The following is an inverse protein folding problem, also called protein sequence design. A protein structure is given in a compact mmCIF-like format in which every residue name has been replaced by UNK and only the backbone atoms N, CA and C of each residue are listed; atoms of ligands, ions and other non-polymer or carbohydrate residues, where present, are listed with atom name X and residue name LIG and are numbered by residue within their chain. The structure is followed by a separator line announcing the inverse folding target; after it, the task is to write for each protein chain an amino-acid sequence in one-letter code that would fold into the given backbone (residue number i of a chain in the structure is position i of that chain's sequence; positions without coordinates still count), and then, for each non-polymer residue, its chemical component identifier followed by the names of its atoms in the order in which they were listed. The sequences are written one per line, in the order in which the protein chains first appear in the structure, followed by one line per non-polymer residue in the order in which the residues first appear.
data_IF_711114774778
#
_entry.id   IF_711114774778
#
_cell.length_a   1.000
_cell.length_b   1.000
_cell.length_c   1.000
_cell.angle_alpha   90.00
_cell.angle_beta   90.00
_cell.angle_gamma   90.00
#
_symmetry.space_group_name_H-M   'P 1'
#
loop_
_entity.id
_entity.type
_entity.pdbx_description
1 polymer ?
#
# COMPACT_ATOMS: atom_id res chain seq x y z
N UNK A 1 13.61 28.60 -1.84
CA UNK A 1 13.73 28.28 -0.37
C UNK A 1 13.26 26.54 -0.48
N UNK A 2 14.22 25.42 -0.35
CA UNK A 2 13.49 24.17 -0.55
C UNK A 2 13.23 23.72 0.82
N UNK A 3 11.47 23.57 0.97
CA UNK A 3 10.93 23.07 2.03
C UNK A 3 10.92 21.72 2.33
N UNK A 4 12.37 21.59 3.11
CA UNK A 4 12.47 19.98 3.85
C UNK A 4 11.51 19.69 4.54
N UNK A 5 10.24 19.54 4.35
CA UNK A 5 9.12 18.51 5.30
C UNK A 5 9.66 17.29 5.36
N UNK A 6 10.18 17.39 6.93
CA UNK A 6 10.10 16.34 7.72
C UNK A 6 9.43 15.01 7.45
N UNK A 7 9.97 13.94 6.26
CA UNK A 7 9.20 12.80 5.96
C UNK A 7 9.13 12.16 7.79
N UNK A 8 8.03 12.47 7.81
CA UNK A 8 7.75 11.85 9.39
C UNK A 8 7.36 10.21 9.14
N UNK A 9 8.09 9.39 8.65
CA UNK A 9 8.51 7.96 8.50
C UNK A 9 8.03 6.80 9.55
N UNK A 10 8.03 7.68 10.79
CA UNK A 10 7.15 6.51 12.10
C UNK A 10 5.90 7.09 11.96
N UNK A 11 5.23 8.68 11.95
CA UNK A 11 3.45 8.84 11.35
C UNK A 11 3.13 7.83 10.88
N UNK A 12 3.57 6.98 10.36
CA UNK A 12 3.14 6.12 8.80
C UNK A 12 2.95 4.52 9.71
N UNK A 13 3.59 4.47 10.86
CA UNK A 13 2.97 3.17 11.93
C UNK A 13 1.74 2.80 12.40
N UNK A 14 0.92 4.30 12.43
CA UNK A 14 -0.44 4.06 12.84
C UNK A 14 -0.95 2.81 12.24
N UNK A 15 -1.30 1.89 12.78
CA UNK A 15 -1.84 0.79 12.94
C UNK A 15 -3.43 1.40 13.21
N UNK A 16 -4.35 0.91 12.18
CA UNK A 16 -5.22 1.32 11.90
C UNK A 16 -5.79 -0.33 12.16
N UNK A 17 -6.85 -0.56 13.14
CA UNK A 17 -7.44 -1.52 13.81
C UNK A 17 -9.03 -2.45 12.95
N UNK A 18 -8.63 -1.15 11.90
CA UNK A 18 -9.92 -1.61 10.91
C UNK A 18 -9.67 -1.64 9.42
N UNK A 19 -8.19 -1.82 9.04
CA UNK A 19 -8.34 -1.86 8.00
C UNK A 19 -8.86 -3.20 7.12
N UNK A 20 -9.08 -3.33 5.71
CA UNK A 20 -9.79 -5.05 5.26
C UNK A 20 -8.64 -4.78 4.05
N UNK A 21 -8.53 -5.87 3.46
CA UNK A 21 -8.29 -6.02 2.21
C UNK A 21 -9.10 -5.84 1.32
N UNK A 22 -8.60 -5.07 -0.10
CA UNK A 22 -9.13 -4.35 -1.19
C UNK A 22 -10.17 -5.22 -1.88
N UNK A 23 -11.69 -5.45 -1.80
CA UNK A 23 -12.64 -6.04 -2.42
C UNK A 23 -12.72 -6.00 -3.88
N UNK A 24 -12.42 -6.58 -4.63
CA UNK A 24 -11.86 -6.60 -6.03
C UNK A 24 -13.94 -6.25 -6.87
N UNK A 25 -14.81 -6.45 -6.18
CA UNK A 25 -16.35 -6.51 -6.46
C UNK A 25 -16.69 -5.23 -5.78
N UNK A 26 -16.83 -5.31 -4.99
CA UNK A 26 -17.65 -4.01 -3.83
C UNK A 26 -16.63 -2.71 -4.04
N UNK A 27 -15.39 -2.47 -4.01
CA UNK A 27 -14.70 -1.44 -4.09
C UNK A 27 -14.81 -0.28 -5.29
N UNK A 28 -14.67 0.75 -4.78
CA UNK A 28 -14.81 1.96 -5.80
C UNK A 28 -14.15 2.04 -7.27
N UNK A 29 -13.87 1.80 -8.38
CA UNK A 29 -13.21 1.43 -9.19
C UNK A 29 -11.36 2.16 -9.22
N UNK A 30 -11.62 3.75 -8.48
CA UNK A 30 -10.46 4.08 -8.34
C UNK A 30 -9.36 3.43 -7.39
N UNK A 31 -10.46 2.96 -6.41
CA UNK A 31 -9.31 2.07 -5.50
C UNK A 31 -9.50 0.60 -5.75
N UNK A 32 -9.65 -0.17 -6.35
CA UNK A 32 -8.97 -1.47 -7.47
C UNK A 32 -8.27 -1.24 -8.11
N UNK A 33 -8.33 -0.39 -9.32
CA UNK A 33 -7.17 0.13 -10.12
C UNK A 33 -5.77 0.47 -9.15
N UNK A 34 -6.25 1.89 -8.34
CA UNK A 34 -4.64 1.51 -7.57
C UNK A 34 -4.46 0.94 -6.94
N UNK A 35 -5.42 -0.29 -6.23
CA UNK A 35 -4.51 -1.47 -5.61
C UNK A 35 -4.06 -2.51 -6.65
N UNK A 36 -4.37 -2.58 -8.05
CA UNK A 36 -3.90 -3.27 -8.90
C UNK A 36 -2.24 -2.86 -9.11
N UNK A 37 -2.58 -1.41 -9.42
CA UNK A 37 -0.95 -1.00 -9.82
C UNK A 37 -0.25 -1.41 -8.54
N UNK A 38 -0.49 -0.56 -7.49
CA UNK A 38 0.47 -1.12 -6.04
C UNK A 38 0.67 -2.80 -5.49
N UNK A 39 -0.01 -3.21 -5.98
CA UNK A 39 0.30 -4.63 -6.60
C UNK A 39 1.65 -5.64 -7.68
N UNK A 40 1.31 -5.36 -8.65
CA UNK A 40 1.97 -4.75 -9.61
C UNK A 40 3.43 -4.36 -9.30
N UNK A 41 2.96 -3.03 -8.66
CA UNK A 41 4.63 -2.31 -8.44
C UNK A 41 5.52 -3.19 -7.40
N UNK A 42 4.86 -3.58 -6.01
CA UNK A 42 5.59 -4.76 -5.42
C UNK A 42 6.11 -5.96 -6.09
N UNK A 43 5.04 -6.07 -6.89
CA UNK A 43 5.62 -7.96 -7.42
C UNK A 43 7.04 -6.90 -8.29
N UNK A 44 6.87 -6.20 -9.27
CA UNK A 44 7.64 -5.65 -10.24
C UNK A 44 8.95 -5.74 -9.35
N UNK A 45 9.22 -4.85 -8.19
CA UNK A 45 10.13 -4.79 -6.87
C UNK A 45 10.65 -5.92 -6.72
N UNK A 46 9.51 -7.57 -6.32
CA UNK A 46 10.07 -8.62 -5.67
C UNK A 46 10.93 -9.19 -6.73
N UNK A 47 10.42 -9.65 -8.18
CA UNK A 47 10.71 -9.86 -9.20
C UNK A 47 12.39 -9.06 -9.63
N UNK A 48 12.75 -7.96 -9.15
CA UNK A 48 13.91 -7.14 -9.36
C UNK A 48 15.18 -7.79 -8.04
N UNK A 49 14.52 -8.98 -7.26
CA UNK A 49 15.24 -9.05 -6.14
C UNK A 49 15.51 -8.46 -4.93
N UNK A 50 14.78 -7.46 -4.84
CA UNK A 50 14.09 -6.38 -3.70
C UNK A 50 13.83 -7.49 -2.73
N UNK A 51 14.55 -7.43 -1.63
CA UNK A 51 13.75 -8.30 -0.35
C UNK A 51 12.52 -7.39 0.40
N UNK A 52 12.07 -8.48 0.14
CA UNK A 52 10.42 -8.26 0.36
C UNK A 52 9.65 -7.92 1.91
N UNK A 53 10.65 -8.05 2.89
CA UNK A 53 11.13 -7.39 3.73
C UNK A 53 10.90 -5.81 4.29
N UNK A 54 12.00 -5.40 3.09
CA UNK A 54 11.92 -4.06 3.11
C UNK A 54 10.65 -3.41 1.96
N UNK A 55 9.80 -4.24 1.87
CA UNK A 55 8.86 -3.61 0.37
C UNK A 55 7.47 -3.25 0.94
N UNK A 56 6.77 -1.90 1.60
CA UNK A 56 6.08 -1.93 1.56
C UNK A 56 5.64 0.07 0.77
N UNK A 57 4.84 -0.68 0.20
CA UNK A 57 4.20 0.78 -1.07
C UNK A 57 2.77 1.37 -0.46
N UNK A 58 2.60 2.63 -0.97
CA UNK A 58 1.15 3.33 -0.28
C UNK A 58 0.44 3.97 -1.21
N UNK A 59 -0.19 4.99 -1.13
CA UNK A 59 -0.87 5.53 -2.45
C UNK A 59 -2.43 6.09 -1.38
N UNK A 60 -2.53 7.51 -1.30
CA UNK A 60 -3.44 8.08 -0.69
C UNK A 60 -4.02 8.43 -1.93
N UNK A 61 -5.65 7.98 -1.90
CA UNK A 61 -6.29 8.09 -2.94
C UNK A 61 -7.94 8.47 -2.17
N UNK A 62 -8.39 9.89 -2.70
CA UNK A 62 -9.51 10.61 -1.86
C UNK A 62 -9.70 10.05 -0.78
N UNK A 63 -10.36 10.10 -0.25
CA UNK A 63 -10.99 9.31 1.55
C UNK A 63 -10.31 8.37 2.03
N UNK A 64 -9.05 7.54 1.19
CA UNK A 64 -8.62 6.13 1.30
C UNK A 64 -7.18 6.36 1.22
N UNK A 65 -6.60 5.40 2.27
CA UNK A 65 -4.95 4.81 2.01
C UNK A 65 -5.12 3.29 1.91
N UNK A 66 -4.05 3.16 0.86
CA UNK A 66 -3.51 2.25 0.63
C UNK A 66 -2.45 1.55 0.78
N UNK A 67 -2.20 0.58 0.88
CA UNK A 67 -0.71 -0.27 1.45
C UNK A 67 -0.67 -1.25 0.69
N UNK A 68 0.39 -1.35 -0.04
CA UNK A 68 0.25 -2.89 -0.20
C UNK A 68 2.04 -3.33 0.21
N UNK A 69 1.95 -4.66 0.74
CA UNK A 69 2.92 -5.25 1.29
C UNK A 69 3.28 -7.36 0.68
N UNK A 70 4.24 -7.76 0.31
CA UNK A 70 4.41 -8.95 0.43
C UNK A 70 4.37 -9.67 1.73
N UNK A 71 3.60 -10.63 1.71
CA UNK A 71 2.88 -11.95 2.63
C UNK A 71 4.12 -12.53 2.79
N UNK A 72 4.14 -13.64 3.75
CA UNK A 72 5.25 -14.58 4.19
C UNK A 72 4.86 -15.83 2.91
N UNK A 73 3.81 -16.18 2.10
CA UNK A 73 3.95 -17.04 1.28
C UNK A 73 4.03 -16.47 -0.66
N UNK A 74 4.62 -15.15 -0.43
CA UNK A 74 4.96 -14.60 -1.44
C UNK A 74 4.17 -13.69 -2.43
N UNK A 75 2.78 -14.14 -1.81
CA UNK A 75 2.19 -12.85 -2.38
C UNK A 75 2.04 -11.74 -1.93
N UNK A 76 0.89 -10.65 -2.54
CA UNK A 76 0.91 -9.65 -2.05
C UNK A 76 -1.01 -9.10 -1.61
N UNK A 77 -0.35 -8.68 -0.38
CA UNK A 77 -1.62 -8.03 0.42
C UNK A 77 -1.47 -6.59 -0.51
N UNK A 78 -3.25 -5.72 -0.83
CA UNK A 78 -2.99 -4.97 -0.53
C UNK A 78 -4.42 -4.11 0.27
N UNK A 79 -4.38 -3.34 1.71
CA UNK A 79 -5.24 -2.96 2.74
C UNK A 79 -5.55 -1.62 2.32
N UNK A 80 -6.61 -1.64 2.74
CA UNK A 80 -7.54 -0.56 2.57
C UNK A 80 -7.89 0.34 3.69
N UNK A 81 -7.80 1.19 3.77
CA UNK A 81 -8.09 2.13 5.16
C UNK A 81 -8.70 3.37 4.87
N UNK A 82 -9.90 3.57 5.20
CA UNK A 82 -10.76 4.47 5.27
C UNK A 82 -10.59 5.82 6.49
N UNK A 83 -10.03 7.03 5.68
CA UNK A 83 -9.76 8.28 6.81
C UNK A 83 -10.93 8.30 7.73
#
# INVERSE_FOLDING_TARGET
MIRTESIDTLAFLVQPENGREVDPFNDPEIVRLTAANLEMAVRNLMMANSSPECLMLTADICSHKLVAAPKADGSISVTVYDE
#
